data_IF_814542839527
#
_entry.id   IF_814542839527
#
_cell.length_a   1.000
_cell.length_b   1.000
_cell.length_c   1.000
_cell.angle_alpha   90.00
_cell.angle_beta   90.00
_cell.angle_gamma   90.00
#
_symmetry.space_group_name_H-M   'P 1'
#
loop_
_entity.id
_entity.type
_entity.pdbx_description
1 polymer ?
#
# COMPACT_ATOMS: atom_id res chain seq x y z
N UNK A 1 -10.08 -4.40 -6.90
CA UNK A 1 -10.54 -5.11 -5.87
C UNK A 1 -11.13 -3.61 -4.69
N UNK A 2 -11.79 -3.81 -3.85
CA UNK A 2 -11.99 -2.73 -3.11
C UNK A 2 -11.12 -2.19 -1.84
N UNK A 3 -10.51 -1.12 -1.79
CA UNK A 3 -9.58 -1.23 -0.37
C UNK A 3 -9.70 -1.90 0.93
N UNK A 4 -10.44 -2.23 1.28
CA UNK A 4 -11.07 -3.17 2.43
C UNK A 4 -10.32 -4.47 2.07
N UNK A 5 -10.77 -4.91 1.01
CA UNK A 5 -10.48 -6.36 0.45
C UNK A 5 -8.89 -6.43 0.12
N UNK A 6 -8.54 -5.32 -0.20
CA UNK A 6 -6.57 -5.18 -0.29
C UNK A 6 -5.84 -5.51 0.54
N UNK A 7 -6.25 -4.88 1.81
CA UNK A 7 -5.97 -4.25 2.92
C UNK A 7 -6.02 -6.07 3.42
N UNK A 8 -7.58 -6.50 3.82
CA UNK A 8 -7.43 -7.79 4.52
C UNK A 8 -6.58 -8.98 3.58
N UNK A 9 -6.63 -9.16 2.19
CA UNK A 9 -5.56 -9.90 1.78
C UNK A 9 -4.47 -9.55 2.12
N UNK A 10 -3.95 -8.70 2.23
CA UNK A 10 -2.40 -8.53 2.53
C UNK A 10 -2.08 -8.52 3.93
N UNK A 11 -2.95 -8.71 4.92
CA UNK A 11 -3.07 -8.55 6.13
C UNK A 11 -2.79 -9.60 7.23
N UNK A 12 -1.87 -10.73 6.41
CA UNK A 12 -2.11 -12.36 7.10
C UNK A 12 -1.37 -11.99 7.81
N UNK A 13 -1.36 -12.80 9.08
CA UNK A 13 -0.69 -12.80 10.37
C UNK A 13 -1.09 -11.63 11.40
N UNK A 14 -1.24 -11.90 12.50
CA UNK A 14 -1.38 -11.17 13.89
C UNK A 14 -0.56 -10.45 14.08
N UNK A 15 0.84 -10.82 14.02
CA UNK A 15 2.14 -10.23 14.65
C UNK A 15 2.54 -9.02 13.57
N UNK A 16 2.00 -8.73 12.14
CA UNK A 16 2.39 -8.04 11.08
C UNK A 16 2.90 -6.56 11.55
N UNK A 17 4.34 -6.18 11.14
CA UNK A 17 4.78 -4.54 11.88
C UNK A 17 4.22 -4.13 10.55
N UNK A 18 4.26 -2.78 10.87
CA UNK A 18 4.33 -1.33 9.86
C UNK A 18 4.75 -1.71 8.66
N UNK A 19 4.55 -1.80 7.50
CA UNK A 19 5.76 -1.95 6.30
C UNK A 19 6.17 -3.06 6.01
N UNK A 20 6.08 -3.90 6.93
CA UNK A 20 6.32 -5.53 6.30
C UNK A 20 5.39 -6.20 5.67
N UNK A 21 6.24 -6.62 4.47
CA UNK A 21 5.48 -7.36 3.60
C UNK A 21 5.42 -8.67 4.26
N UNK A 22 4.19 -9.45 3.83
CA UNK A 22 4.17 -10.61 4.03
C UNK A 22 3.73 -11.77 3.01
N UNK A 23 4.04 -13.00 2.77
CA UNK A 23 3.53 -13.66 1.83
C UNK A 23 2.45 -13.52 0.99
N UNK A 24 1.15 -12.98 1.77
CA UNK A 24 -0.15 -12.93 1.06
C UNK A 24 0.08 -11.28 0.42
N UNK A 25 0.50 -10.88 1.03
CA UNK A 25 0.80 -9.48 0.45
C UNK A 25 1.98 -9.24 -0.91
N UNK A 26 2.61 -10.52 -0.96
CA UNK A 26 3.57 -10.70 -2.02
C UNK A 26 2.70 -11.16 -2.93
N UNK A 27 1.37 -11.90 -2.90
CA UNK A 27 0.93 -12.83 -3.30
C UNK A 27 -0.34 -12.18 -3.92
N UNK A 28 -0.81 -11.19 -3.22
CA UNK A 28 -1.85 -9.53 -3.45
C UNK A 28 -0.95 -8.94 -4.69
N UNK A 29 -0.28 -8.40 -4.68
CA UNK A 29 0.99 -7.64 -5.49
C UNK A 29 1.50 -8.37 -6.70
N UNK A 30 1.50 -9.46 -6.72
CA UNK A 30 1.98 -10.09 -8.05
C UNK A 30 0.43 -10.91 -8.97
N UNK A 31 -0.81 -10.43 -8.59
CA UNK A 31 -1.85 -11.28 -8.79
C UNK A 31 -2.50 -9.93 -9.29
N UNK A 32 -3.03 -9.02 -8.19
CA UNK A 32 -3.38 -8.01 -8.66
C UNK A 32 -3.29 -7.01 -9.21
N UNK A 33 -4.96 -6.34 -10.12
CA UNK A 33 -4.41 -5.22 -11.14
C UNK A 33 -3.60 -4.32 -10.76
N UNK A 34 -2.96 -3.43 -11.87
CA UNK A 34 -1.38 -2.69 -11.34
C UNK A 34 -2.11 -1.55 -10.60
N UNK A 35 -3.14 -0.97 -10.65
CA UNK A 35 -3.63 0.08 -9.60
C UNK A 35 -3.99 -0.78 -8.41
N UNK A 36 -4.25 -1.51 -8.55
CA UNK A 36 -4.48 -2.20 -6.94
C UNK A 36 -2.98 -2.47 -6.33
N UNK A 37 -2.30 -3.45 -6.97
CA UNK A 37 -0.66 -3.27 -6.10
C UNK A 37 -0.04 -1.99 -6.06
N UNK A 38 -0.20 -1.05 -7.23
CA UNK A 38 -0.03 0.23 -6.19
C UNK A 38 -0.36 1.01 -5.28
N UNK A 39 -1.50 0.79 -5.12
CA UNK A 39 -2.35 1.45 -3.93
C UNK A 39 -1.84 0.44 -2.57
N UNK A 40 -1.82 -0.49 -3.04
CA UNK A 40 -0.95 -1.89 -1.92
C UNK A 40 0.29 -1.10 -1.70
N UNK A 41 1.42 -0.70 -1.90
CA UNK A 41 2.91 -0.18 -1.90
C UNK A 41 1.95 1.26 -1.40
N UNK A 42 1.40 2.20 -1.83
CA UNK A 42 1.23 3.54 -1.15
C UNK A 42 0.83 3.24 0.48
N UNK A 43 0.01 1.97 0.62
CA UNK A 43 -0.24 2.02 1.74
C UNK A 43 0.25 1.51 2.94
N UNK A 44 1.51 0.29 2.36
CA UNK A 44 3.01 0.14 3.18
C UNK A 44 3.81 1.59 3.46
N UNK A 45 4.22 1.98 2.34
CA UNK A 45 4.98 3.33 2.46
C UNK A 45 4.25 4.56 3.54
N UNK A 46 3.18 4.57 3.36
CA UNK A 46 2.10 5.60 4.08
C UNK A 46 1.98 4.64 5.84
N UNK A 47 1.74 3.77 5.86
CA UNK A 47 1.95 2.86 7.45
C UNK A 47 3.82 3.09 8.15
N UNK A 48 5.10 3.08 7.08
CA UNK A 48 6.38 3.29 7.44
C UNK A 48 6.16 5.12 8.36
N UNK A 49 5.37 5.96 7.21
CA UNK A 49 5.76 7.52 7.79
C UNK A 49 4.65 7.39 8.91
N UNK A 50 3.76 6.85 9.42
CA UNK A 50 2.95 6.59 10.50
C UNK A 50 3.49 5.79 11.52
N UNK A 51 3.98 5.14 11.86
CA UNK A 51 4.49 3.85 12.76
C UNK A 51 3.29 3.22 13.29
N UNK A 52 2.33 2.88 12.00
CA UNK A 52 1.38 2.51 12.86
C UNK A 52 0.75 1.81 10.86
N UNK A 53 -0.73 0.45 11.33
CA UNK A 53 -0.91 -0.22 10.18
C UNK A 53 -1.93 0.65 9.68
N UNK A 54 -2.33 0.53 8.37
CA UNK A 54 -3.26 0.97 7.68
C UNK A 54 -4.40 0.52 8.45
N UNK A 55 -5.73 1.48 8.09
CA UNK A 55 -6.59 0.15 8.46
C UNK A 55 -7.90 1.34 6.81
N UNK A 56 -9.19 0.55 6.82
CA UNK A 56 -9.80 1.61 6.21
C UNK A 56 -10.43 2.75 6.23
N UNK A 57 -10.58 3.42 7.47
CA UNK A 57 -10.30 4.69 7.58
C UNK A 57 -9.56 5.78 6.86
N UNK A 58 -8.20 5.19 6.64
CA UNK A 58 -7.20 5.69 6.21
C UNK A 58 -7.05 5.42 4.97
N UNK A 59 -8.28 5.02 4.21
CA UNK A 59 -7.68 4.84 2.59
C UNK A 59 -7.76 6.26 1.69
N UNK A 60 -8.50 7.21 2.11
CA UNK A 60 -8.13 8.84 1.75
C UNK A 60 -6.41 9.21 1.58
N UNK A 61 -5.91 9.14 2.92
CA UNK A 61 -4.77 9.35 3.08
C UNK A 61 -3.62 8.67 2.32
N UNK A 62 -3.94 7.25 2.43
CA UNK A 62 -3.38 6.21 1.33
C UNK A 62 -3.50 6.35 0.13
N UNK A 63 -4.43 7.25 -0.54
CA UNK A 63 -4.52 7.45 -1.90
C UNK A 63 -4.05 8.41 -2.20
N UNK A 64 -3.64 9.81 -1.46
CA UNK A 64 -2.83 10.89 -1.16
C UNK A 64 -1.15 10.39 -1.28
N UNK A 65 -1.20 9.54 -0.34
CA UNK A 65 0.05 8.78 -0.67
C UNK A 65 0.90 8.39 -1.97
N UNK A 66 -0.57 7.70 -2.60
CA UNK A 66 -0.10 7.48 -3.99
C UNK A 66 0.28 8.06 -5.08
N UNK A 67 -0.71 9.38 -4.73
CA UNK A 67 -0.25 10.86 -5.84
C UNK A 67 1.19 11.06 -5.52
N UNK A 68 1.24 11.10 -4.54
CA UNK A 68 2.58 11.79 -4.00
C UNK A 68 3.86 10.74 -4.64
N UNK A 69 4.04 9.67 -4.55
CA UNK A 69 4.90 8.79 -5.08
C UNK A 69 4.68 8.71 -6.62
N UNK A 70 3.40 9.32 -7.01
CA UNK A 70 3.82 9.22 -8.47
C UNK A 70 4.32 10.77 -9.40
N UNK A 71 3.77 11.46 -8.32
CA UNK A 71 4.64 13.12 -8.82
C UNK A 71 6.34 12.91 -8.58
N UNK A 72 6.77 11.97 -7.07
CA UNK A 72 8.23 11.30 -7.41
C UNK A 72 8.55 10.85 -7.99
N UNK A 73 7.97 9.76 -8.76
CA UNK A 73 8.34 8.87 -9.99
C UNK A 73 8.26 9.82 -11.09
N UNK A 74 7.45 10.53 -11.32
CA UNK A 74 7.45 11.76 -12.69
C UNK A 74 8.51 12.71 -12.90
N UNK A 75 9.03 12.93 -11.45
CA UNK A 75 9.97 13.94 -11.16
C UNK A 75 11.36 13.25 -12.16
N UNK A 76 11.64 12.48 -10.90
CA UNK A 76 12.92 11.39 -10.86
C UNK A 76 12.98 10.97 -12.57
N UNK A 77 11.99 10.66 -13.14
CA UNK A 77 12.31 10.50 -14.91
C UNK A 77 12.49 11.85 -15.92
N UNK A 78 11.99 12.70 -15.31
CA UNK A 78 12.48 14.39 -16.34
C UNK A 78 13.50 14.65 -15.86
N UNK A 79 14.24 14.31 -15.39
CA UNK A 79 15.90 14.78 -14.79
C UNK A 79 16.67 13.50 -15.92
#
# INVERSE_FOLDING_TARGET
MTFEELLVAANGGKDRRPGQWTPAACKVWREAEPEDARLLEAAWAWELAHDRRAQMKDEVAVRERRRAMDEATAAAKAE
#
